data_IF_944812198882
#
_entry.id   IF_944812198882
#
_cell.length_a   1.000
_cell.length_b   1.000
_cell.length_c   1.000
_cell.angle_alpha   90.00
_cell.angle_beta   90.00
_cell.angle_gamma   90.00
#
_symmetry.space_group_name_H-M   'P 1'
#
loop_
_entity.id
_entity.type
_entity.pdbx_description
1 polymer ?
#
# COMPACT_ATOMS: atom_id res chain seq x y z
N UNK A 1 10.50 14.22 12.01
CA UNK A 1 10.41 12.73 11.15
C UNK A 1 11.15 11.70 11.50
N UNK A 2 11.12 10.15 11.61
CA UNK A 2 12.39 9.65 12.09
C UNK A 2 11.68 8.44 10.67
N UNK A 3 13.42 8.19 10.19
CA UNK A 3 13.48 7.55 9.15
C UNK A 3 15.00 6.72 9.25
N UNK A 4 14.78 5.26 9.36
CA UNK A 4 16.53 4.62 8.93
C UNK A 4 16.71 4.63 7.78
N UNK A 5 17.99 5.32 7.43
CA UNK A 5 18.71 5.22 6.09
C UNK A 5 20.10 4.47 6.48
N UNK A 6 20.33 3.98 5.33
CA UNK A 6 21.45 2.86 5.33
C UNK A 6 22.32 2.22 6.60
N UNK A 7 20.70 1.14 7.14
CA UNK A 7 20.92 0.79 8.08
C UNK A 7 20.36 -0.89 7.57
N UNK A 8 20.78 -1.75 8.74
CA UNK A 8 20.32 -3.29 9.02
C UNK A 8 20.10 -3.93 10.20
N UNK A 9 19.25 -4.63 10.33
CA UNK A 9 18.76 -5.12 11.49
C UNK A 9 18.31 -4.00 12.63
N UNK A 10 17.71 -2.97 12.27
CA UNK A 10 17.55 -1.71 13.15
C UNK A 10 15.95 -2.04 13.10
N UNK A 11 15.23 -1.27 14.81
CA UNK A 11 14.03 -1.31 15.22
C UNK A 11 13.65 -0.38 15.45
N UNK A 12 12.47 0.28 15.15
CA UNK A 12 11.98 1.18 15.66
C UNK A 12 10.71 1.24 16.11
N UNK A 13 10.26 1.30 17.58
CA UNK A 13 9.12 0.61 18.39
C UNK A 13 8.46 1.74 19.42
N UNK A 14 7.07 1.47 19.73
CA UNK A 14 6.26 2.28 20.76
C UNK A 14 6.93 3.84 20.75
N UNK A 15 6.91 4.15 19.21
CA UNK A 15 6.87 5.31 19.32
C UNK A 15 5.73 6.29 19.38
N UNK A 16 5.55 7.59 19.07
CA UNK A 16 4.61 8.51 18.66
C UNK A 16 5.57 9.56 17.95
N UNK A 17 4.83 10.34 16.92
CA UNK A 17 5.90 11.38 16.04
C UNK A 17 4.58 12.70 15.62
N UNK A 18 4.43 13.56 16.38
CA UNK A 18 3.32 14.08 16.08
C UNK A 18 4.14 15.35 15.31
N UNK A 19 3.45 15.75 13.81
CA UNK A 19 3.28 17.00 13.43
C UNK A 19 4.71 17.38 12.76
N UNK A 20 5.50 16.68 11.48
CA UNK A 20 6.67 17.32 11.30
C UNK A 20 6.79 18.76 10.92
N UNK A 21 7.48 19.56 11.93
CA UNK A 21 7.92 21.23 11.69
C UNK A 21 8.49 21.54 10.03
N UNK A 22 8.83 20.62 9.33
CA UNK A 22 8.79 21.12 7.89
C UNK A 22 8.17 20.07 6.89
N UNK A 23 7.73 20.10 5.79
CA UNK A 23 6.93 19.12 5.04
C UNK A 23 6.86 19.67 3.63
N UNK A 24 7.90 20.64 3.20
CA UNK A 24 7.82 21.38 2.25
C UNK A 24 8.90 21.06 1.29
N UNK A 25 9.82 19.79 1.21
CA UNK A 25 10.28 19.25 0.16
C UNK A 25 10.56 17.98 -0.11
N UNK A 26 11.15 17.17 -0.99
CA UNK A 26 12.03 16.12 -1.03
C UNK A 26 12.67 15.27 0.28
N UNK A 27 12.31 14.66 0.99
CA UNK A 27 13.23 13.80 2.12
C UNK A 27 12.81 14.81 3.16
N UNK A 28 11.49 15.05 3.36
CA UNK A 28 11.30 15.83 4.72
C UNK A 28 9.99 15.15 5.17
N UNK A 29 9.61 14.95 6.53
CA UNK A 29 8.49 14.96 7.05
C UNK A 29 8.13 13.04 6.97
N UNK A 30 9.34 12.46 6.37
CA UNK A 30 9.47 11.12 6.04
C UNK A 30 9.38 10.03 7.48
N UNK A 31 8.49 9.23 7.37
CA UNK A 31 8.82 8.03 8.65
C UNK A 31 9.13 6.14 8.06
N UNK A 32 9.63 5.90 8.15
CA UNK A 32 10.10 4.70 7.37
C UNK A 32 11.48 4.08 7.15
N UNK A 33 11.99 3.43 6.01
CA UNK A 33 13.07 2.91 5.77
C UNK A 33 14.12 3.37 4.48
N UNK A 34 14.95 3.84 4.64
CA UNK A 34 15.84 4.32 3.35
C UNK A 34 17.07 3.83 2.98
N UNK A 35 16.78 3.06 1.91
CA UNK A 35 18.40 2.16 1.88
C UNK A 35 18.62 1.02 3.32
N UNK A 36 17.44 0.76 3.78
CA UNK A 36 17.43 -0.41 4.94
C UNK A 36 17.14 -1.95 4.42
N UNK A 37 17.59 -2.44 5.36
CA UNK A 37 17.62 -3.92 4.82
C UNK A 37 17.56 -5.14 6.31
N UNK A 38 16.43 -5.48 6.17
CA UNK A 38 15.73 -6.27 7.47
C UNK A 38 15.79 -5.24 9.08
N UNK A 39 14.64 -4.54 8.57
CA UNK A 39 14.65 -3.37 9.58
C UNK A 39 12.88 -3.70 9.86
N UNK A 40 12.74 -3.89 11.09
CA UNK A 40 11.21 -3.20 12.00
C UNK A 40 10.96 -2.00 12.44
N UNK A 41 9.84 -1.81 11.89
CA UNK A 41 9.04 -0.37 12.87
C UNK A 41 7.52 -1.10 13.00
N UNK A 42 6.92 -1.39 14.52
CA UNK A 42 6.37 -1.67 15.33
C UNK A 42 5.98 -0.70 16.11
N UNK A 43 4.84 -0.98 16.36
CA UNK A 43 3.72 -0.19 17.34
C UNK A 43 4.52 1.09 17.53
N UNK A 44 4.16 1.77 16.01
CA UNK A 44 3.95 3.18 16.20
C UNK A 44 2.96 4.29 15.39
N UNK A 45 2.99 5.40 16.17
CA UNK A 45 1.72 5.77 15.78
C UNK A 45 2.16 7.82 15.05
N UNK A 46 2.12 7.51 14.68
CA UNK A 46 1.81 8.99 13.26
C UNK A 46 0.73 10.06 12.90
N UNK A 47 1.29 11.97 13.17
CA UNK A 47 0.26 12.01 12.95
C UNK A 47 0.83 13.63 12.10
N UNK A 48 0.31 13.69 10.77
CA UNK A 48 -0.03 14.87 9.57
C UNK A 48 2.12 14.57 9.10
N UNK A 49 2.63 13.49 8.84
CA UNK A 49 3.64 13.31 8.25
C UNK A 49 3.35 13.23 6.78
N UNK A 50 4.44 13.88 6.02
CA UNK A 50 4.47 13.70 4.77
C UNK A 50 4.34 12.33 4.08
N UNK A 51 5.48 11.28 3.93
CA UNK A 51 4.78 10.50 3.86
C UNK A 51 5.05 9.48 5.38
N UNK A 52 3.90 8.48 5.65
CA UNK A 52 4.46 6.99 6.40
C UNK A 52 2.96 6.44 6.43
N UNK A 53 3.24 5.13 6.30
CA UNK A 53 4.68 4.32 6.41
C UNK A 53 5.39 4.26 4.85
N UNK A 54 6.75 4.74 4.79
CA UNK A 54 7.99 4.69 3.61
C UNK A 54 8.81 3.05 3.74
N UNK A 55 8.82 3.14 2.79
CA UNK A 55 10.10 1.92 1.80
C UNK A 55 10.89 3.21 0.72
N UNK A 56 12.06 3.42 0.62
CA UNK A 56 12.49 4.07 -0.28
C UNK A 56 13.76 4.03 -0.74
N UNK A 57 14.31 3.85 -1.87
CA UNK A 57 15.90 3.37 -2.42
C UNK A 57 16.39 2.28 -1.87
N UNK A 58 15.37 1.46 -2.28
CA UNK A 58 16.19 -0.21 -2.26
C UNK A 58 16.15 -0.81 -0.97
N UNK A 59 15.33 -0.11 -0.24
CA UNK A 59 14.73 -0.90 0.75
C UNK A 59 13.99 -2.38 0.59
N UNK A 60 14.67 -3.14 1.40
CA UNK A 60 14.53 -4.73 1.30
C UNK A 60 14.79 -5.60 2.66
N UNK A 61 13.47 -6.40 2.70
CA UNK A 61 13.49 -7.21 3.40
C UNK A 61 12.82 -6.37 4.92
N UNK A 62 12.11 -4.93 4.94
CA UNK A 62 11.91 -4.37 6.00
C UNK A 62 10.07 -4.87 6.30
N UNK A 63 10.05 -4.62 7.29
CA UNK A 63 8.66 -5.10 7.89
C UNK A 63 8.29 -3.69 8.71
N UNK A 64 7.00 -3.09 8.16
CA UNK A 64 6.19 -2.21 8.93
C UNK A 64 4.79 -2.36 9.82
N UNK A 65 4.62 -2.79 10.60
CA UNK A 65 2.92 -3.08 11.39
C UNK A 65 2.86 -2.91 12.37
N UNK A 66 1.59 -3.57 12.92
CA UNK A 66 0.72 -2.74 14.08
C UNK A 66 0.66 -1.20 14.16
N UNK A 67 0.63 -0.57 13.12
CA UNK A 67 1.45 1.03 13.30
C UNK A 67 0.08 1.87 12.58
N UNK A 68 -0.40 2.96 13.46
CA UNK A 68 -0.89 3.75 12.32
C UNK A 68 -0.61 4.84 12.37
N UNK A 69 -1.17 5.38 11.03
CA UNK A 69 -0.25 6.65 10.34
C UNK A 69 -1.85 7.34 9.80
N UNK A 70 -1.68 9.00 10.82
CA UNK A 70 -3.00 9.84 10.43
C UNK A 70 -2.46 11.00 9.45
N UNK A 71 -3.51 11.40 8.33
CA UNK A 71 -3.42 12.51 7.76
C UNK A 71 -2.01 12.38 6.86
N UNK A 72 -1.49 10.71 6.16
CA UNK A 72 -0.46 10.86 5.50
C UNK A 72 -0.46 9.54 4.83
N UNK A 73 0.10 9.54 4.09
CA UNK A 73 0.17 8.60 3.02
C UNK A 73 0.92 7.36 2.87
N UNK A 74 0.96 6.03 2.79
CA UNK A 74 1.79 4.94 2.56
C UNK A 74 2.38 4.78 1.44
N UNK A 75 4.03 5.05 1.20
CA UNK A 75 4.56 5.38 0.12
C UNK A 75 5.90 4.13 -0.37
N UNK A 76 6.00 3.66 -1.21
CA UNK A 76 7.16 3.07 -1.76
C UNK A 76 7.62 4.12 -2.85
N UNK A 77 9.00 5.02 -2.14
CA UNK A 77 9.32 5.34 -3.03
C UNK A 77 10.31 5.30 -3.95
N UNK A 78 10.16 4.27 -4.97
CA UNK A 78 10.83 3.80 -5.86
C UNK A 78 12.27 3.40 -5.49
N UNK A 79 13.50 3.37 -6.52
CA UNK A 79 14.33 3.10 -6.21
C UNK A 79 14.69 1.49 -6.05
N UNK A 80 13.81 1.04 -6.54
CA UNK A 80 13.89 -0.57 -6.49
C UNK A 80 13.75 -1.24 -5.20
N UNK A 81 12.77 -0.30 -3.93
CA UNK A 81 12.05 -1.22 -2.83
C UNK A 81 11.86 -2.32 -3.07
N UNK A 82 12.00 -3.44 -2.56
CA UNK A 82 11.75 -4.68 -2.89
C UNK A 82 11.65 -5.87 -1.45
N UNK A 83 10.86 -6.85 -1.32
CA UNK A 83 10.11 -7.56 -0.47
C UNK A 83 10.30 -7.30 0.83
N UNK A 84 9.43 -5.99 0.96
CA UNK A 84 8.88 -5.21 2.15
C UNK A 84 7.51 -5.85 2.27
N UNK A 85 7.02 -5.53 3.67
CA UNK A 85 5.99 -6.46 4.47
C UNK A 85 5.43 -4.83 4.80
N UNK A 86 4.21 -4.29 4.77
CA UNK A 86 3.56 -3.54 5.39
C UNK A 86 2.34 -4.61 5.87
N UNK A 87 2.16 -4.63 7.09
CA UNK A 87 0.73 -5.99 7.64
C UNK A 87 0.19 -5.09 9.17
N UNK A 88 -0.78 -5.33 9.31
CA UNK A 88 -1.88 -4.84 10.61
C UNK A 88 -1.79 -3.44 10.77
N UNK A 89 -1.46 -2.51 9.75
CA UNK A 89 -1.60 -1.09 9.96
C UNK A 89 -2.56 -0.78 9.58
N UNK A 90 -2.93 0.24 10.23
CA UNK A 90 -3.89 1.59 9.66
C UNK A 90 -3.08 2.82 8.99
N UNK A 91 -4.06 3.26 7.86
CA UNK A 91 -3.92 4.07 7.00
C UNK A 91 -4.65 5.20 6.48
N UNK A 92 -4.42 6.00 7.31
CA UNK A 92 -5.75 7.65 7.51
C UNK A 92 -4.83 8.70 6.26
N UNK A 93 -5.10 8.31 4.51
CA UNK A 93 -4.44 9.56 4.03
C UNK A 93 -5.64 10.58 4.70
N UNK A 94 -4.80 11.83 3.85
CA UNK A 94 -5.50 12.83 3.73
C UNK A 94 -4.81 14.12 2.71
N UNK A 95 -5.81 14.96 2.25
CA UNK A 95 -4.86 16.12 1.40
C UNK A 95 -4.30 16.97 2.37
N UNK A 96 -3.22 17.22 1.64
CA UNK A 96 -2.22 18.46 2.22
C UNK A 96 -1.07 17.56 2.76
N UNK A 97 0.08 17.96 3.73
CA UNK A 97 1.06 17.54 4.08
C UNK A 97 1.90 16.96 3.18
N UNK A 98 1.70 17.46 1.42
CA UNK A 98 2.44 17.07 0.94
C UNK A 98 2.16 15.59 0.17
N UNK A 99 0.73 15.10 0.24
CA UNK A 99 0.24 14.09 0.14
C UNK A 99 -0.37 13.89 -0.99
N UNK A 100 -0.31 13.05 -2.07
CA UNK A 100 -1.78 13.16 -3.00
C UNK A 100 -2.96 12.96 -3.02
N UNK A 101 -3.39 12.25 -1.74
CA UNK A 101 -4.49 11.64 -1.27
C UNK A 101 -4.87 10.32 -1.56
N UNK A 102 -3.89 9.52 -2.03
CA UNK A 102 -4.10 8.55 -1.90
C UNK A 102 -3.99 7.73 -1.06
N UNK A 103 -4.42 6.30 -0.52
CA UNK A 103 -4.41 5.54 0.76
C UNK A 103 -2.65 5.13 0.87
N UNK A 104 -2.37 4.63 -0.01
CA UNK A 104 -0.81 4.22 -0.56
C UNK A 104 -0.61 4.19 -2.15
N UNK A 105 1.00 4.71 -2.08
CA UNK A 105 1.27 5.00 -3.08
C UNK A 105 2.88 4.29 -3.86
N UNK A 106 2.73 3.65 -4.75
CA UNK A 106 3.67 3.15 -5.50
C UNK A 106 3.92 4.37 -6.46
N UNK A 107 5.40 5.21 -6.30
CA UNK A 107 6.21 6.57 -6.85
C UNK A 107 6.25 5.95 -8.80
N UNK A 108 5.50 6.83 -9.92
CA UNK A 108 5.88 6.49 -11.27
C UNK A 108 7.23 6.48 -11.68
N UNK A 109 7.23 5.67 -12.58
CA UNK A 109 8.80 5.37 -13.24
C UNK A 109 8.64 6.63 -14.52
N UNK A 110 8.02 7.28 -14.53
CA UNK A 110 8.17 8.37 -15.18
C UNK A 110 8.80 9.57 -14.35
N UNK A 111 9.15 9.64 -13.12
CA UNK A 111 9.85 10.42 -12.62
C UNK A 111 11.42 9.53 -12.15
N UNK A 112 11.76 10.06 -13.81
CA UNK A 112 13.73 9.54 -13.61
C UNK A 112 14.06 9.72 -12.80
N UNK A 113 14.28 10.28 -11.22
CA UNK A 113 15.03 10.57 -10.84
C UNK A 113 14.69 9.10 -9.47
N UNK A 114 13.44 8.38 -9.68
CA UNK A 114 13.39 7.72 -8.61
C UNK A 114 13.34 6.04 -9.37
N UNK A 115 13.06 5.65 -10.18
CA UNK A 115 13.47 4.50 -11.00
C UNK A 115 11.91 3.82 -10.51
N UNK A 116 12.28 2.48 -11.11
CA UNK A 116 11.04 1.18 -10.49
C UNK A 116 11.00 0.98 -9.20
N UNK A 117 10.28 0.80 -8.99
CA UNK A 117 9.76 0.23 -7.46
C UNK A 117 9.84 -1.54 -7.87
N UNK A 118 10.39 -2.02 -6.80
CA UNK A 118 10.89 -3.51 -7.11
C UNK A 118 9.77 -4.71 -6.76
N UNK A 119 10.33 -5.81 -6.87
CA UNK A 119 9.38 -6.67 -6.67
C UNK A 119 9.35 -6.82 -5.47
N UNK A 120 8.18 -8.15 -5.15
CA UNK A 120 7.18 -8.98 -3.69
C UNK A 120 7.34 -7.75 -3.06
N UNK A 121 6.94 -6.58 -3.00
CA UNK A 121 6.04 -5.85 -2.02
C UNK A 121 5.01 -6.34 -1.27
N UNK A 122 4.37 -6.79 -0.12
CA UNK A 122 3.12 -7.38 0.48
C UNK A 122 2.36 -6.13 1.06
N UNK A 123 1.47 -6.01 1.10
CA UNK A 123 0.07 -5.69 1.82
C UNK A 123 -0.43 -6.50 2.12
N UNK A 124 -0.75 -6.49 3.57
CA UNK A 124 -1.52 -7.79 4.45
C UNK A 124 -2.04 -6.97 5.34
N UNK A 125 -3.54 -7.61 5.96
CA UNK A 125 -4.21 -7.26 6.72
C UNK A 125 -4.42 -5.79 7.24
N UNK A 126 -4.06 -4.79 6.21
CA UNK A 126 -4.13 -3.44 6.99
C UNK A 126 -5.45 -2.79 6.68
N UNK A 127 -6.07 -1.58 7.39
CA UNK A 127 -6.91 -0.89 6.87
C UNK A 127 -6.78 0.90 6.27
N UNK A 128 -7.10 0.54 5.01
CA UNK A 128 -6.73 2.21 4.50
C UNK A 128 -7.56 2.78 4.08
N UNK A 129 -7.79 3.97 4.60
CA UNK A 129 -8.62 5.27 4.03
C UNK A 129 -8.07 6.33 3.30
N UNK A 130 -9.01 6.65 2.28
CA UNK A 130 -8.14 8.03 1.67
C UNK A 130 -9.00 8.67 0.74
N UNK A 131 -8.94 9.72 0.63
CA UNK A 131 -10.01 10.83 -0.35
C UNK A 131 -9.41 10.30 -1.78
N UNK A 132 -8.92 9.78 -2.13
CA UNK A 132 -8.63 9.24 -3.45
C UNK A 132 -8.63 7.89 -3.91
N UNK A 133 -7.49 7.25 -4.67
CA UNK A 133 -7.93 5.48 -4.63
C UNK A 133 -6.92 5.12 -3.20
N UNK A 134 -6.83 4.00 -3.53
CA UNK A 134 -6.62 3.13 -1.97
C UNK A 134 -5.57 3.07 -2.10
N UNK A 135 -4.99 2.21 -3.78
CA UNK A 135 -3.40 2.00 -3.41
C UNK A 135 -3.14 2.95 -5.01
N UNK A 136 -2.14 3.10 -5.02
CA UNK A 136 -1.88 4.05 -6.45
C UNK A 136 -0.87 3.26 -6.52
N UNK A 137 -0.57 2.02 -7.90
CA UNK A 137 0.47 2.05 -8.29
C UNK A 137 1.20 2.02 -9.42
N UNK A 138 2.09 3.48 -9.60
CA UNK A 138 2.64 4.28 -10.36
C UNK A 138 3.79 4.32 -11.48
N UNK A 139 3.99 2.53 -11.16
CA UNK A 139 4.79 2.62 -12.43
C UNK A 139 5.26 1.07 -12.56
N UNK A 140 6.69 0.74 -12.90
CA UNK A 140 7.24 -0.21 -12.82
C UNK A 140 7.21 -1.58 -11.37
N UNK A 141 6.09 -2.18 -11.19
CA UNK A 141 5.76 -3.12 -9.90
C UNK A 141 6.02 -4.72 -10.18
N UNK A 142 6.46 -5.13 -9.76
CA UNK A 142 6.06 -6.83 -9.88
C UNK A 142 5.82 -7.64 -8.82
N UNK A 143 5.01 -8.57 -8.99
CA UNK A 143 4.45 -10.40 -8.03
C UNK A 143 4.54 -9.19 -6.65
N UNK A 144 3.35 -8.03 -6.11
CA UNK A 144 3.22 -7.85 -4.94
C UNK A 144 1.94 -8.61 -4.33
N UNK A 145 1.72 -8.64 -3.36
CA UNK A 145 0.82 -9.04 -3.06
C UNK A 145 -0.14 -8.48 -2.25
N UNK A 146 -1.27 -8.19 -2.02
CA UNK A 146 -1.98 -7.43 -2.15
C UNK A 146 -3.53 -8.04 -2.00
N UNK A 147 -3.21 -8.56 -0.02
CA UNK A 147 -4.00 -9.67 0.88
C UNK A 147 -4.44 -9.38 1.51
N UNK A 148 -6.16 -9.65 2.38
CA UNK A 148 -6.95 -9.43 3.12
C UNK A 148 -7.29 -8.06 3.72
N UNK A 149 -7.05 -7.05 2.90
CA UNK A 149 -6.83 -5.53 3.47
C UNK A 149 -8.67 -5.22 2.95
N UNK A 150 -8.48 -3.62 3.44
CA UNK A 150 -9.84 -2.96 3.61
C UNK A 150 -9.51 -2.16 2.87
N UNK A 151 -9.70 -1.60 1.83
CA UNK A 151 -9.43 -0.09 1.51
C UNK A 151 -10.62 0.67 1.14
N UNK A 152 -10.81 1.76 1.76
CA UNK A 152 -11.82 3.11 1.93
C UNK A 152 -11.60 4.51 0.89
N UNK A 153 -12.20 4.80 -0.29
CA UNK A 153 -12.37 5.70 -1.30
C UNK A 153 -13.02 6.11 -1.46
N UNK A 154 -12.96 7.60 -0.79
CA UNK A 154 -13.96 8.98 -1.15
C UNK A 154 -14.07 8.99 -2.78
N UNK A 155 -12.85 8.82 -3.50
CA UNK A 155 -12.93 8.94 -5.19
C UNK A 155 -11.71 8.02 -5.80
N UNK A 156 -11.95 7.80 -6.73
CA UNK A 156 -11.02 6.66 -7.31
C UNK A 156 -10.96 5.42 -7.29
N UNK A 157 -10.50 4.57 -7.93
CA UNK A 157 -10.18 3.25 -7.81
C UNK A 157 -9.61 2.22 -6.17
N UNK A 158 -10.43 1.12 -6.04
CA UNK A 158 -9.30 0.74 -4.76
C UNK A 158 -8.01 0.29 -4.76
N UNK A 159 -7.84 -0.11 -6.38
CA UNK A 159 -6.38 -0.11 -6.70
C UNK A 159 -5.99 0.33 -7.98
N UNK A 160 -5.51 1.20 -8.33
CA UNK A 160 -5.27 1.77 -9.54
C UNK A 160 -3.68 1.23 -10.14
N UNK A 161 -3.10 0.22 -11.50
CA UNK A 161 -2.45 -0.06 -12.22
C UNK A 161 -2.01 0.86 -13.19
N UNK A 162 -0.83 1.74 -13.47
CA UNK A 162 -1.12 2.56 -14.51
C UNK A 162 -1.14 2.19 -15.70
N UNK A 163 0.34 1.47 -15.97
CA UNK A 163 1.19 0.72 -16.26
C UNK A 163 2.87 0.03 -16.20
N UNK A 164 3.02 -0.79 -16.48
CA UNK A 164 3.94 -1.62 -16.59
C UNK A 164 3.80 -2.25 -14.91
N UNK A 165 2.89 -3.01 -14.89
CA UNK A 165 2.14 -4.00 -13.55
C UNK A 165 2.36 -5.20 -14.10
N UNK A 166 2.69 -6.11 -13.61
CA UNK A 166 3.25 -7.51 -13.49
C UNK A 166 2.95 -8.64 -12.47
N UNK A 167 2.31 -9.74 -13.04
CA UNK A 167 1.86 -10.68 -11.58
C UNK A 167 1.38 -10.43 -10.29
N UNK A 168 0.69 -9.72 -10.10
CA UNK A 168 0.34 -8.98 -8.85
C UNK A 168 -0.92 -10.03 -8.65
N UNK A 169 -0.79 -10.92 -7.71
CA UNK A 169 -2.18 -11.37 -6.40
C UNK A 169 -3.09 -9.82 -5.92
N UNK A 170 -3.76 -9.99 -5.67
CA UNK A 170 -5.44 -9.15 -5.05
C UNK A 170 -6.44 -9.83 -4.39
N UNK A 171 -5.97 -10.06 -3.38
CA UNK A 171 -6.96 -11.43 -3.17
C UNK A 171 -7.55 -11.41 -1.90
N UNK A 172 -8.41 -11.72 -1.80
CA UNK A 172 -9.58 -11.55 0.09
C UNK A 172 -10.02 -10.14 0.47
N UNK A 173 -9.52 -8.85 -0.45
CA UNK A 173 -9.96 -7.41 0.20
C UNK A 173 -11.13 -6.82 0.05
N UNK A 174 -11.23 -6.45 0.89
CA UNK A 174 -12.62 -5.37 0.68
C UNK A 174 -12.21 -3.99 0.69
N UNK A 175 -13.02 -3.73 -0.19
CA UNK A 175 -13.00 -1.91 -1.20
C UNK A 175 -14.09 -1.23 -1.27
N UNK A 176 -14.25 -0.05 -0.39
CA UNK A 176 -15.49 0.72 -0.17
C UNK A 176 -15.77 2.33 -1.00
N UNK A 177 -16.32 1.97 -2.39
CA UNK A 177 -15.73 3.02 -2.74
C UNK A 177 -17.07 4.24 -3.17
N UNK A 178 -16.79 5.27 -2.55
CA UNK A 178 -18.03 6.17 -2.07
C UNK A 178 -18.51 6.91 -3.04
N UNK A 179 -17.80 7.11 -4.24
CA UNK A 179 -18.22 8.05 -5.27
C UNK A 179 -19.18 7.61 -6.65
N UNK A 180 -19.68 6.16 -6.15
CA UNK A 180 -20.42 5.20 -7.33
C UNK A 180 -19.77 5.85 -8.73
N UNK A 181 -18.89 5.63 -8.85
CA UNK A 181 -18.03 5.70 -9.90
C UNK A 181 -16.95 4.84 -10.66
N UNK A 182 -16.03 4.95 -9.55
CA UNK A 182 -14.79 3.63 -10.11
C UNK A 182 -15.42 2.32 -9.69
N UNK A 183 -14.12 1.59 -10.44
CA UNK A 183 -14.16 0.31 -10.56
C UNK A 183 -13.51 0.00 -8.92
N UNK A 184 -13.41 -1.39 -8.87
CA UNK A 184 -12.78 -2.24 -7.70
C UNK A 184 -10.84 -1.98 -7.92
N UNK A 185 -10.69 -2.13 -9.32
CA UNK A 185 -9.33 -2.15 -9.98
C UNK A 185 -9.47 -1.58 -11.03
N UNK A 186 -8.56 -0.43 -11.85
CA UNK A 186 -7.67 -0.28 -12.46
C UNK A 186 -7.22 -0.42 -13.61
N UNK A 187 -6.80 -1.10 -14.58
CA UNK A 187 -5.58 -1.59 -14.93
C UNK A 187 -5.64 -0.77 -16.19
N UNK A 188 -4.66 0.44 -16.43
CA UNK A 188 -5.28 1.38 -17.33
C UNK A 188 -4.12 1.56 -18.66
N UNK A 189 -2.72 0.58 -17.82
CA UNK A 189 -1.90 0.26 -18.90
C UNK A 189 -1.79 -0.77 -20.04
N UNK A 190 -1.49 -0.79 -20.77
CA UNK A 190 -1.38 -1.84 -21.68
C UNK A 190 -1.05 -3.29 -21.05
N UNK A 191 0.33 -2.99 -20.41
CA UNK A 191 1.50 -3.71 -19.87
C UNK A 191 0.73 -3.77 -18.23
N UNK A 192 -0.20 -4.09 -17.98
CA UNK A 192 -0.51 -4.19 -16.81
C UNK A 192 -1.11 -6.13 -17.06
N UNK A 193 -0.17 -7.12 -16.96
CA UNK A 193 -0.02 -8.23 -17.51
C UNK A 193 0.43 -9.75 -16.18
N UNK A 194 -0.63 -10.75 -16.03
CA UNK A 194 -0.43 -11.59 -15.22
C UNK A 194 -1.40 -11.08 -13.89
N UNK A 195 -2.00 -9.99 -13.96
CA UNK A 195 -2.68 -9.70 -12.46
C UNK A 195 -4.24 -10.76 -12.08
N UNK A 196 -3.85 -11.15 -11.12
CA UNK A 196 -5.20 -12.25 -10.64
C UNK A 196 -5.60 -11.38 -9.42
N UNK A 197 -7.24 -11.54 -9.38
CA UNK A 197 -8.25 -10.62 -8.52
C UNK A 197 -9.28 -12.09 -8.29
N UNK A 198 -8.72 -12.29 -7.09
CA UNK A 198 -9.72 -13.41 -6.48
C UNK A 198 -10.47 -13.24 -5.22
N UNK A 199 -11.79 -13.22 -4.55
CA UNK A 199 -12.39 -13.31 -3.63
C UNK A 199 -12.32 -12.04 -3.00
N UNK A 200 -11.99 -10.84 -3.77
CA UNK A 200 -12.70 -9.59 -3.35
C UNK A 200 -13.71 -8.91 -3.31
N UNK A 201 -14.15 -8.12 -2.20
CA UNK A 201 -15.29 -7.81 -2.18
C UNK A 201 -15.31 -6.39 -2.59
N UNK A 202 -16.59 -6.07 -3.87
CA UNK A 202 -16.42 -4.39 -3.90
C UNK A 202 -17.94 -3.45 -3.18
N UNK A 203 -17.85 -3.11 -1.93
CA UNK A 203 -18.84 -1.79 -1.53
C UNK A 203 -19.68 -0.70 -2.31
N UNK A 204 -20.11 -0.59 -3.06
CA UNK A 204 -20.40 0.68 -3.64
C UNK A 204 -19.54 0.59 -5.50
N UNK A 205 -19.09 2.08 -5.25
CA UNK A 205 -18.83 1.83 -6.92
C UNK A 205 -19.40 1.81 -7.79
N UNK A 206 -19.23 2.08 -8.89
CA UNK A 206 -19.32 1.48 -10.67
C UNK A 206 -19.99 -0.18 -10.23
N UNK A 207 -19.81 -0.60 -9.62
CA UNK A 207 -20.28 -2.15 -9.37
C UNK A 207 -19.46 -2.95 -10.72
N UNK A 208 -18.32 -2.32 -10.70
CA UNK A 208 -17.22 -3.23 -11.99
C UNK A 208 -16.11 -3.62 -10.93
N UNK A 209 -15.97 -5.14 -11.52
CA UNK A 209 -14.39 -5.69 -10.71
C UNK A 209 -13.00 -4.55 -11.29
N UNK A 210 -13.12 -5.25 -12.33
CA UNK A 210 -12.15 -4.20 -13.16
C UNK A 210 -12.51 -3.06 -14.61
N UNK A 211 -11.38 -2.44 -14.71
CA UNK A 211 -11.93 -1.30 -15.67
C UNK A 211 -10.65 -1.09 -16.38
N UNK A 212 -10.21 -0.35 -17.86
CA UNK A 212 -8.71 0.02 -18.05
C UNK A 212 -8.33 -0.74 -19.47
N UNK A 213 -7.24 -0.36 -20.04
CA UNK A 213 -6.68 -1.07 -21.15
C UNK A 213 -6.43 -2.51 -21.01
N UNK A 214 -6.11 -3.41 -20.11
CA UNK A 214 -5.84 -4.38 -19.55
C UNK A 214 -6.85 -5.49 -19.10
N UNK A 215 -6.52 -6.62 -19.22
CA UNK A 215 -7.88 -7.70 -18.78
C UNK A 215 -6.95 -8.46 -17.52
N UNK A 216 -7.53 -8.91 -16.03
CA UNK A 216 -6.76 -9.69 -15.64
C UNK A 216 -6.80 -10.98 -15.94
N UNK A 217 -5.73 -11.40 -15.35
CA UNK A 217 -5.21 -13.33 -16.18
C UNK A 217 -6.05 -14.14 -15.27
N UNK A 218 -6.58 -13.86 -14.26
CA UNK A 218 -7.91 -14.30 -13.50
C UNK A 218 -8.40 -13.43 -13.03
N UNK A 219 -9.60 -13.52 -12.45
CA UNK A 219 -11.34 -12.64 -11.99
C UNK A 219 -12.11 -13.90 -11.39
N UNK A 220 -11.84 -14.36 -9.75
CA UNK A 220 -12.65 -15.35 -9.77
C UNK A 220 -13.25 -14.89 -8.14
N UNK A 221 -14.30 -15.51 -8.15
CA UNK A 221 -15.22 -15.46 -6.67
C UNK A 221 -15.13 -13.54 -6.18
N UNK A 222 -15.14 -12.99 -7.20
CA UNK A 222 -15.20 -11.71 -6.84
C UNK A 222 -16.86 -10.93 -6.73
N UNK A 223 -17.15 -9.95 -5.25
CA UNK A 223 -18.59 -9.86 -5.38
C UNK A 223 -18.76 -8.65 -5.78
N UNK A 224 -19.87 -8.22 -6.14
CA UNK A 224 -20.25 -6.61 -5.89
C UNK A 224 -21.76 -6.34 -5.29
N UNK A 225 -21.07 -5.50 -4.35
CA UNK A 225 -22.43 -5.51 -3.06
C UNK A 225 -22.98 -3.42 -2.91
N UNK A 226 -23.93 -3.22 -2.38
CA UNK A 226 -24.46 -2.28 -2.12
C UNK A 226 -23.58 -1.17 -1.29
N UNK A 227 -23.18 -0.47 -1.27
CA UNK A 227 -22.41 0.60 0.10
C UNK A 227 -23.62 -0.05 1.01
N UNK A 228 -22.15 0.19 1.92
CA UNK A 228 -22.84 -0.11 3.61
C UNK A 228 -21.84 -0.57 4.78
N UNK A 229 -22.18 -0.50 6.24
CA UNK A 229 -21.01 -0.70 7.26
C UNK A 229 -20.17 -2.02 6.21
N UNK A 230 -18.93 -2.20 6.64
CA UNK A 230 -18.17 -3.16 6.46
C UNK A 230 -16.98 -3.15 7.51
N UNK A 231 -16.58 -4.45 7.37
CA UNK A 231 -15.14 -4.44 8.98
C UNK A 231 -13.92 -5.17 7.68
N UNK A 232 -12.79 -5.32 8.20
CA UNK A 232 -11.50 -5.51 7.77
C UNK A 232 -11.40 -7.03 7.31
N UNK A 233 -11.17 -7.96 6.78
CA UNK A 233 -11.19 -9.27 6.52
C UNK A 233 -9.92 -9.98 7.88
N UNK A 234 -10.67 -10.84 8.41
CA UNK A 234 -9.86 -11.60 9.28
C UNK A 234 -9.46 -12.84 8.86
N UNK A 235 -8.39 -12.81 8.08
CA UNK A 235 -7.70 -14.11 8.01
C UNK A 235 -6.67 -15.28 9.35
N UNK A 236 -6.72 -16.27 8.66
CA UNK A 236 -6.55 -17.32 9.36
C UNK A 236 -5.20 -17.28 10.17
N UNK A 237 -4.25 -16.41 9.20
CA UNK A 237 -3.03 -16.02 9.97
C UNK A 237 -3.11 -14.57 9.72
N UNK A 238 -3.19 -14.46 11.05
CA UNK A 238 -3.30 -12.82 11.51
C UNK A 238 -2.06 -11.85 11.39
N UNK A 239 -0.61 -12.18 11.31
CA UNK A 239 0.45 -11.80 10.76
C UNK A 239 1.35 -12.68 9.90
N UNK A 240 1.65 -12.35 8.72
CA UNK A 240 3.00 -12.78 7.88
C UNK A 240 4.18 -12.97 8.75
N UNK A 241 4.86 -12.16 9.42
CA UNK A 241 6.13 -11.99 9.95
C UNK A 241 6.05 -12.56 11.28
N UNK A 242 5.23 -12.44 12.66
CA UNK A 242 4.80 -13.84 13.19
C UNK A 242 4.43 -15.45 13.13
N UNK A 243 4.02 -15.18 12.07
CA UNK A 243 3.90 -16.69 11.54
C UNK A 243 5.56 -16.67 10.90
N UNK A 244 6.08 -16.21 10.09
CA UNK A 244 7.27 -16.74 9.87
C UNK A 244 8.58 -16.89 11.26
N UNK A 245 8.72 -16.02 11.95
CA UNK A 245 9.35 -16.23 13.17
C UNK A 245 9.05 -17.31 14.00
N UNK A 246 7.65 -17.92 14.19
CA UNK A 246 7.29 -18.86 14.07
C UNK A 246 7.67 -20.54 13.65
N UNK A 247 7.95 -20.76 12.38
CA UNK A 247 7.78 -21.34 11.45
C UNK A 247 8.97 -21.43 10.68
N UNK A 248 9.65 -20.61 10.08
CA UNK A 248 11.61 -20.26 9.57
C UNK A 248 12.44 -20.46 11.00
N UNK A 249 12.79 -21.39 10.45
CA UNK A 249 13.95 -21.69 11.76
C UNK A 249 15.36 -20.86 10.98
N UNK A 250 15.85 -20.63 11.56
CA UNK A 250 16.97 -19.36 11.42
C UNK A 250 17.56 -20.39 10.69
#
# INVERSE_FOLDING_TARGET
>A
PVYGSAAKWCEIRDCVFDDAWFKGGGGTAYTGWDRCWDCLMENVETFKMRHAPLFQWAASGCVIRKSVFHESDGQWHSGWTNENLIEQCVIESALGNGGYGYGMWASPPEDAAHGPNGPRNVVYNCDVSSPKAGLWMGGMNENWLILHNRFTADSGPGVFAKATSFDHIIKDNVFVLKDGKSPMVSLNGADCIGIELTGNALYGGNGKIVSGKAQPSLAENNQTLPLGPTTRPAPSVPSIYEWQLRNLKP
#
